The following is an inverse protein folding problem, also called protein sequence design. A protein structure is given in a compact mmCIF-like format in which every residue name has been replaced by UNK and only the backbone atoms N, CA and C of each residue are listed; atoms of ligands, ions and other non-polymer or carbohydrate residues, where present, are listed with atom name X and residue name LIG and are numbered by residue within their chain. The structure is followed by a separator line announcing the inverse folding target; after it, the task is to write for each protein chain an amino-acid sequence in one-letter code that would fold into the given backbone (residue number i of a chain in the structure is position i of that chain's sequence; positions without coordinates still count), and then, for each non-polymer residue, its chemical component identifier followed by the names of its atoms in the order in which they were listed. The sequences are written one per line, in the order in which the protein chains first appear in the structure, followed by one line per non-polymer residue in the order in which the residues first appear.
data_IF_149000409643
#
_entry.id   IF_149000409643
#
_cell.length_a   1.000
_cell.length_b   1.000
_cell.length_c   1.000
_cell.angle_alpha   90.00
_cell.angle_beta   90.00
_cell.angle_gamma   90.00
#
_symmetry.space_group_name_H-M   'P 1'
#
loop_
_entity.id
_entity.type
_entity.pdbx_description
1 polymer ?
#
# COMPACT_ATOMS: atom_id res chain seq x y z
N UNK A 1 -12.21 -6.73 12.32
CA UNK A 1 -10.28 -7.19 12.28
C UNK A 1 -10.40 -8.26 11.18
N UNK A 2 -11.03 -9.54 11.68
CA UNK A 2 -10.63 -10.76 10.64
C UNK A 2 -11.48 -10.57 9.04
N UNK A 3 -12.62 -10.43 9.21
CA UNK A 3 -13.08 -10.06 8.07
C UNK A 3 -12.02 -9.10 6.60
N UNK A 4 -11.49 -8.14 7.14
CA UNK A 4 -11.45 -6.99 6.67
C UNK A 4 -9.74 -7.29 6.30
N UNK A 5 -9.04 -8.27 7.21
CA UNK A 5 -7.69 -8.78 6.90
C UNK A 5 -7.52 -10.24 5.53
N UNK A 6 -9.24 -11.01 6.05
CA UNK A 6 -9.26 -11.80 4.42
C UNK A 6 -9.64 -11.17 3.03
N UNK A 7 -10.66 -9.95 2.85
CA UNK A 7 -10.64 -8.86 1.95
C UNK A 7 -9.43 -8.73 1.61
N UNK A 8 -8.20 -7.95 2.46
CA UNK A 8 -6.95 -7.50 2.28
C UNK A 8 -6.27 -8.06 1.23
N UNK A 9 -6.35 -9.73 1.95
CA UNK A 9 -5.48 -10.95 1.02
C UNK A 9 -6.23 -11.51 0.06
N UNK A 10 -7.35 -11.54 -0.33
CA UNK A 10 -7.78 -11.76 -1.43
C UNK A 10 -7.73 -10.39 -2.67
N UNK A 11 -7.96 -9.29 -2.02
CA UNK A 11 -7.18 -8.20 -3.13
C UNK A 11 -5.66 -8.15 -3.78
N UNK A 12 -5.39 -8.64 -2.41
CA UNK A 12 -3.84 -8.76 -2.88
C UNK A 12 -3.28 -9.85 -3.97
N UNK A 13 -3.75 -11.51 -3.68
CA UNK A 13 -4.04 -12.25 -4.96
C UNK A 13 -4.59 -12.32 -5.63
N UNK A 14 -5.55 -11.40 -6.10
CA UNK A 14 -6.10 -10.93 -7.40
C UNK A 14 -5.40 -9.95 -7.97
N UNK A 15 -4.64 -9.12 -7.45
CA UNK A 15 -3.60 -8.33 -8.00
C UNK A 15 -2.80 -9.17 -8.95
N UNK A 16 -2.47 -10.24 -8.38
CA UNK A 16 -1.60 -11.30 -8.35
C UNK A 16 -1.82 -12.42 -9.81
N UNK A 17 -3.12 -12.50 -9.74
CA UNK A 17 -3.61 -13.27 -10.28
C UNK A 17 -4.25 -12.89 -11.68
N UNK A 18 -4.52 -11.57 -11.61
CA UNK A 18 -5.39 -10.93 -12.48
C UNK A 18 -4.28 -9.55 -13.27
N UNK A 19 -2.88 -9.15 -13.54
CA UNK A 19 -2.55 -8.21 -13.40
C UNK A 19 -2.85 -7.30 -14.05
N UNK A 20 -3.58 -7.51 -15.65
CA UNK A 20 -3.85 -6.58 -16.47
C UNK A 20 -5.44 -5.82 -15.79
N UNK A 21 -6.46 -6.97 -15.90
CA UNK A 21 -7.50 -6.16 -14.82
C UNK A 21 -7.21 -5.26 -13.62
N UNK A 22 -6.28 -5.73 -12.84
CA UNK A 22 -5.91 -4.83 -11.85
C UNK A 22 -5.50 -3.33 -12.02
N UNK A 23 -4.78 -3.64 -12.96
CA UNK A 23 -3.84 -2.33 -13.57
C UNK A 23 -5.10 -1.92 -14.09
N UNK A 24 -5.91 -1.72 -14.98
CA UNK A 24 -6.67 -0.96 -14.79
C UNK A 24 -8.15 -0.65 -14.04
N UNK A 25 -8.29 -1.32 -13.01
CA UNK A 25 -8.95 -0.88 -11.81
C UNK A 25 -7.99 -0.07 -11.57
N UNK A 26 -7.05 -0.22 -10.73
CA UNK A 26 -5.77 1.02 -9.96
C UNK A 26 -6.00 2.19 -11.03
N UNK A 27 -5.95 2.25 -12.46
CA UNK A 27 -5.60 3.60 -13.03
C UNK A 27 -6.75 3.89 -13.05
N UNK A 28 -8.24 3.86 -12.87
CA UNK A 28 -9.06 4.07 -13.04
C UNK A 28 -9.38 4.71 -11.59
N UNK A 29 -9.36 4.52 -10.34
CA UNK A 29 -8.96 4.65 -8.72
C UNK A 29 -8.24 5.78 -8.91
N UNK A 30 -7.16 5.74 -9.06
CA UNK A 30 -6.11 6.78 -9.08
C UNK A 30 -6.22 8.13 -9.57
N UNK A 31 -6.63 7.93 -11.13
CA UNK A 31 -6.97 9.11 -11.79
C UNK A 31 -8.43 9.72 -11.16
N UNK A 32 -9.77 9.00 -10.74
CA UNK A 32 -10.55 9.75 -9.96
C UNK A 32 -10.42 10.30 -8.26
N UNK A 33 -9.07 9.99 -7.92
CA UNK A 33 -8.68 10.51 -6.72
C UNK A 33 -8.00 11.74 -6.94
N UNK A 34 -6.96 11.66 -8.00
CA UNK A 34 -6.15 12.88 -8.46
C UNK A 34 -7.48 14.06 -8.75
N UNK A 35 -8.55 13.73 -9.30
CA UNK A 35 -9.97 14.69 -9.36
C UNK A 35 -10.32 15.33 -8.62
N UNK A 36 -10.72 14.29 -7.46
CA UNK A 36 -11.37 14.89 -6.37
C UNK A 36 -10.82 15.00 -4.90
N UNK A 37 -9.58 14.87 -4.48
CA UNK A 37 -8.80 15.03 -3.30
C UNK A 37 -7.74 15.96 -3.00
N UNK A 38 -6.93 16.29 -4.75
CA UNK A 38 -5.75 17.47 -4.71
C UNK A 38 -6.17 19.04 -4.41
N UNK A 39 -5.89 20.02 -4.08
CA UNK A 39 -5.82 20.76 -3.86
C UNK A 39 -5.07 21.91 -5.08
N UNK A 40 -5.58 22.25 -5.59
CA UNK A 40 -5.26 23.11 -7.15
C UNK A 40 -3.72 23.53 -6.81
N UNK A 41 -3.33 23.77 -5.95
CA UNK A 41 -1.50 23.68 -6.18
C UNK A 41 -0.98 22.35 -6.27
N UNK A 42 -1.78 21.83 -5.73
CA UNK A 42 -0.79 19.88 -6.30
C UNK A 42 -1.51 19.43 -7.54
N UNK A 43 -2.83 19.98 -7.92
CA UNK A 43 -3.64 19.59 -9.15
C UNK A 43 -2.68 19.43 -10.34
N UNK A 44 -2.31 21.04 -10.72
CA UNK A 44 -0.70 21.12 -11.53
C UNK A 44 0.16 19.95 -11.78
N UNK A 45 0.86 19.44 -10.81
CA UNK A 45 1.74 18.35 -10.12
C UNK A 45 1.06 17.23 -10.86
N UNK A 46 -0.31 16.83 -10.05
CA UNK A 46 -0.75 15.47 -10.65
C UNK A 46 -1.62 15.60 -11.98
N UNK A 47 -1.75 16.29 -13.04
CA UNK A 47 -2.03 16.62 -13.97
C UNK A 47 -0.88 16.34 -14.45
N UNK A 48 0.62 15.86 -14.64
CA UNK A 48 1.91 15.37 -15.41
C UNK A 48 1.80 14.25 -14.50
N UNK A 49 1.40 13.58 -14.06
CA UNK A 49 1.67 12.06 -13.32
C UNK A 49 0.90 11.82 -14.53
N UNK A 50 1.57 10.93 -14.94
CA UNK A 50 0.81 9.73 -16.53
C UNK A 50 0.40 8.65 -15.33
N UNK A 51 -0.92 8.73 -15.34
CA UNK A 51 -1.34 7.30 -14.39
C UNK A 51 -2.62 6.68 -15.97
N UNK A 52 -1.74 5.60 -16.92
CA UNK A 52 -1.93 5.04 -17.26
C UNK A 52 -1.97 3.38 -17.46
N UNK A 53 -2.66 2.72 -17.82
CA UNK A 53 -2.38 1.07 -17.79
C UNK A 53 -1.42 0.41 -17.73
N UNK A 54 -0.56 1.02 -18.66
CA UNK A 54 0.89 0.39 -19.17
C UNK A 54 1.89 1.07 -17.22
N UNK A 55 1.65 2.05 -17.18
CA UNK A 55 2.23 2.17 -15.90
C UNK A 55 2.19 1.51 -15.00
N UNK A 56 1.11 1.43 -14.76
CA UNK A 56 0.81 0.84 -13.06
C UNK A 56 0.82 -0.78 -13.77
N UNK A 57 0.59 -1.35 -14.71
CA UNK A 57 1.40 -2.55 -15.13
C UNK A 57 2.49 -2.98 -14.61
N UNK A 58 3.70 -1.74 -15.16
CA UNK A 58 4.68 -2.19 -14.88
C UNK A 58 5.13 -2.03 -13.14
N UNK A 59 4.34 -1.06 -12.89
CA UNK A 59 4.63 -0.48 -11.24
C UNK A 59 4.21 -2.02 -10.43
N UNK A 60 3.16 -2.78 -10.58
CA UNK A 60 2.68 -3.69 -10.13
C UNK A 60 3.03 -5.06 -10.25
N UNK A 61 3.80 -5.19 -11.24
CA UNK A 61 4.48 -6.18 -12.01
C UNK A 61 6.19 -6.46 -11.35
N UNK A 62 6.96 -5.27 -10.86
CA UNK A 62 8.16 -5.12 -10.81
C UNK A 62 8.44 -4.48 -9.60
N UNK A 63 7.75 -3.42 -9.11
CA UNK A 63 7.69 -2.79 -8.12
C UNK A 63 6.61 -2.47 -6.79
N UNK A 64 5.59 -2.84 -6.88
CA UNK A 64 5.06 -3.10 -5.73
C UNK A 64 5.05 -4.85 -5.49
N UNK A 65 5.49 -4.98 -4.31
CA UNK A 65 5.24 -6.27 -3.52
C UNK A 65 4.17 -5.72 -2.47
N UNK A 66 3.44 -6.97 -2.27
CA UNK A 66 2.36 -6.73 -1.65
C UNK A 66 2.63 -8.37 -1.05
N UNK A 67 3.47 -8.30 0.20
CA UNK A 67 3.38 -9.58 1.12
C UNK A 67 2.57 -9.60 1.98
N UNK A 68 1.41 -11.06 2.10
CA UNK A 68 1.28 -11.17 2.86
C UNK A 68 1.34 -11.26 4.44
N UNK A 69 2.53 -11.75 4.46
CA UNK A 69 3.40 -11.38 6.20
C UNK A 69 3.97 -10.05 6.39
N UNK A 70 3.60 -9.60 7.33
CA UNK A 70 4.24 -8.56 8.27
C UNK A 70 4.94 -9.32 9.17
N UNK A 71 6.46 -9.20 9.16
CA UNK A 71 7.33 -9.10 10.21
C UNK A 71 7.45 -8.18 10.91
N UNK A 72 7.60 -8.78 12.30
CA UNK A 72 7.83 -7.80 13.71
C UNK A 72 8.99 -6.70 13.62
N UNK A 73 10.25 -7.38 12.88
CA UNK A 73 11.35 -6.83 12.36
C UNK A 73 11.52 -5.95 11.79
N UNK A 74 10.66 -5.79 10.38
CA UNK A 74 10.15 -4.87 9.61
C UNK A 74 10.22 -3.47 10.20
N UNK A 75 8.77 -4.01 10.87
CA UNK A 75 7.96 -2.62 11.63
C UNK A 75 9.23 -2.26 12.74
N UNK A 76 10.18 -2.67 13.34
CA UNK A 76 10.55 -2.43 14.48
C UNK A 76 11.82 -1.50 13.60
N UNK A 77 12.95 -1.90 12.62
CA UNK A 77 13.50 -1.70 11.67
C UNK A 77 13.18 0.17 11.31
N UNK A 78 11.42 0.23 11.29
CA UNK A 78 11.16 1.55 10.76
C UNK A 78 11.17 2.54 11.84
N UNK A 79 10.69 1.78 12.94
CA UNK A 79 10.23 2.58 14.25
C UNK A 79 12.09 3.01 15.02
N UNK A 80 13.12 2.40 14.56
CA UNK A 80 14.31 2.58 14.85
C UNK A 80 14.27 3.89 14.57
N UNK A 81 14.56 3.34 12.48
CA UNK A 81 15.16 4.43 11.87
C UNK A 81 14.18 5.81 11.85
N UNK A 82 12.89 6.03 12.37
CA UNK A 82 12.05 7.41 12.83
C UNK A 82 12.58 7.74 13.79
N UNK A 83 12.64 7.01 14.87
CA UNK A 83 13.48 7.54 16.38
C UNK A 83 14.60 8.23 15.88
N UNK A 84 15.44 7.54 15.83
CA UNK A 84 16.88 7.97 15.52
C UNK A 84 16.68 9.70 14.45
N UNK A 85 15.79 9.59 13.85
CA UNK A 85 15.76 10.90 13.33
C UNK A 85 14.32 12.17 14.28
N UNK A 86 14.27 11.60 15.25
CA UNK A 86 13.92 12.38 16.04
C UNK A 86 12.32 12.76 15.65
N UNK A 87 11.29 11.58 15.03
CA UNK A 87 10.27 12.23 14.22
C UNK A 87 9.40 11.83 14.89
N UNK A 88 9.89 10.27 16.39
CA UNK A 88 8.72 9.45 16.92
C UNK A 88 9.73 9.55 18.40
N UNK A 89 8.55 9.16 19.45
CA UNK A 89 10.03 8.40 20.42
C UNK A 89 9.44 6.87 20.49
N UNK A 90 10.43 6.54 20.49
CA UNK A 90 11.14 4.98 20.64
C UNK A 90 9.99 4.13 21.26
N UNK A 91 9.70 3.27 20.40
CA UNK A 91 8.79 1.63 21.56
C UNK A 91 8.89 0.69 20.50
N UNK A 92 8.62 -0.32 21.36
CA UNK A 92 8.38 -1.83 21.04
C UNK A 92 7.47 -2.17 19.71
N UNK A 93 7.76 -3.02 18.27
CA UNK A 93 6.76 -3.31 17.78
C UNK A 93 5.60 -4.08 17.83
N UNK A 94 5.60 -4.41 19.06
CA UNK A 94 5.22 -5.73 19.70
C UNK A 94 3.33 -4.90 20.12
N UNK A 95 3.48 -3.37 20.70
CA UNK A 95 3.40 -2.61 21.25
C UNK A 95 1.80 -2.25 20.33
N UNK A 96 1.80 -2.47 19.12
CA UNK A 96 0.99 -2.04 18.13
C UNK A 96 0.35 -3.39 16.85
N UNK A 97 1.33 -3.76 16.47
CA UNK A 97 1.38 -5.16 16.05
C UNK A 97 0.13 -6.30 17.00
N UNK A 98 -1.04 -6.45 16.16
CA UNK A 98 -1.44 -7.60 16.79
C UNK A 98 -1.50 -8.54 15.63
N UNK A 99 -0.78 -9.73 15.40
CA UNK A 99 -0.32 -10.98 14.72
C UNK A 99 -1.79 -11.64 14.46
N UNK A 100 -2.85 -11.61 15.11
CA UNK A 100 -3.70 -12.75 15.73
C UNK A 100 -4.40 -13.24 14.61
N UNK A 101 -4.73 -12.08 13.66
CA UNK A 101 -5.52 -11.94 12.90
C UNK A 101 -5.08 -12.20 11.27
N UNK A 102 -3.85 -12.95 11.60
CA UNK A 102 -3.16 -13.20 10.20
C UNK A 102 -2.95 -15.06 10.35
N UNK A 103 -2.87 -15.72 11.61
CA UNK A 103 -3.01 -17.15 11.75
C UNK A 103 -5.15 -17.74 11.53
N UNK A 104 -5.63 -16.85 11.27
CA UNK A 104 -6.85 -17.66 10.93
C UNK A 104 -7.63 -17.37 9.92
N UNK A 105 -6.55 -16.94 8.32
CA UNK A 105 -7.48 -16.99 7.04
C UNK A 105 -7.09 -17.92 6.06
#
# INVERSE_FOLDING_TARGET
MKKLVKATIQGTEYIYNRPEDAARIVTEELQVAGKQVLPLEIAEVATKLEITPDVISRSLASRVVCPNDIGVQTVQNTIDYLAKLGYINWFKAEEILDLSFLEEV
#
